data_IF_286807592987
#
_entry.id   IF_286807592987
#
_cell.length_a   1.000
_cell.length_b   1.000
_cell.length_c   1.000
_cell.angle_alpha   90.00
_cell.angle_beta   90.00
_cell.angle_gamma   90.00
#
_symmetry.space_group_name_H-M   'P 1'
#
loop_
_entity.id
_entity.type
_entity.pdbx_description
1 polymer ?
#
# COMPACT_ATOMS: atom_id res chain seq x y z
N UNK A 1 -5.45 -6.97 2.20
CA UNK A 1 -6.27 -6.67 3.56
C UNK A 1 -5.44 -7.09 4.55
N UNK A 2 -4.86 -5.99 5.44
CA UNK A 2 -4.40 -6.61 6.63
C UNK A 2 -5.16 -7.01 7.61
N UNK A 3 -5.35 -8.51 7.66
CA UNK A 3 -6.11 -9.04 8.60
C UNK A 3 -6.13 -8.48 9.79
N UNK A 4 -6.75 -8.56 10.51
CA UNK A 4 -7.46 -8.26 12.21
C UNK A 4 -6.47 -9.82 12.50
N UNK A 5 -6.20 -10.58 12.32
CA UNK A 5 -5.79 -11.74 12.53
C UNK A 5 -4.02 -11.72 12.90
N UNK A 6 -3.19 -10.54 12.16
CA UNK A 6 -2.48 -10.55 12.13
C UNK A 6 -1.35 -9.84 13.59
N UNK A 7 -2.67 -9.10 14.24
CA UNK A 7 -2.71 -8.44 15.50
C UNK A 7 -2.86 -9.48 16.92
N UNK A 8 -4.00 -10.51 16.27
CA UNK A 8 -4.50 -11.41 17.09
C UNK A 8 -3.61 -12.19 18.23
N UNK A 9 -2.55 -12.59 17.56
CA UNK A 9 -1.59 -13.06 18.41
C UNK A 9 -1.36 -12.91 19.94
N UNK A 10 -1.31 -11.34 20.37
CA UNK A 10 -0.31 -10.53 20.80
C UNK A 10 -1.95 -9.18 21.87
N UNK A 11 -2.72 -9.05 20.84
CA UNK A 11 -3.61 -8.35 21.37
C UNK A 11 -4.98 -8.50 21.38
N UNK A 12 -6.28 -7.97 22.36
CA UNK A 12 -7.40 -8.38 22.09
C UNK A 12 -7.55 -6.95 21.17
N UNK A 13 -8.15 -7.61 20.07
CA UNK A 13 -8.41 -6.91 18.49
C UNK A 13 -10.25 -6.84 18.34
N UNK A 14 -10.78 -5.60 18.54
CA UNK A 14 -12.44 -4.88 18.30
C UNK A 14 -11.92 -4.62 16.72
N UNK A 15 -13.05 -5.00 15.77
CA UNK A 15 -13.43 -4.18 14.75
C UNK A 15 -14.45 -3.90 14.63
N UNK A 16 -14.25 -2.39 14.11
CA UNK A 16 -15.41 -1.14 13.69
C UNK A 16 -15.23 -0.87 12.05
N UNK A 17 -16.85 -1.59 11.19
CA UNK A 17 -16.69 -0.56 10.21
C UNK A 17 -17.70 -0.19 10.25
N UNK A 18 -16.97 1.51 9.90
CA UNK A 18 -17.60 2.80 10.52
C UNK A 18 -18.83 3.06 9.35
N UNK A 19 -19.41 2.44 8.04
CA UNK A 19 -19.53 2.90 6.70
C UNK A 19 -20.42 1.67 6.79
N UNK A 20 -20.60 0.87 7.43
CA UNK A 20 -21.50 -0.16 6.88
C UNK A 20 -22.85 -0.88 8.11
N UNK A 21 -24.02 -0.50 7.73
CA UNK A 21 -24.85 -0.59 8.56
C UNK A 21 -25.52 0.78 8.85
N UNK A 22 -26.57 0.92 10.32
CA UNK A 22 -27.23 1.99 10.47
C UNK A 22 -25.89 3.05 11.23
N UNK A 23 -24.71 2.81 11.37
CA UNK A 23 -23.94 3.97 12.59
C UNK A 23 -22.94 4.33 10.94
N UNK A 24 -23.33 5.61 10.46
CA UNK A 24 -23.03 6.04 8.76
C UNK A 24 -22.48 7.66 10.26
N UNK A 25 -21.08 7.92 9.81
CA UNK A 25 -20.47 9.42 10.26
C UNK A 25 -20.06 9.99 9.42
N UNK A 26 -20.30 11.44 9.90
CA UNK A 26 -19.99 12.73 8.76
C UNK A 26 -18.36 13.17 8.89
N UNK A 27 -17.86 13.44 8.57
CA UNK A 27 -16.14 13.76 8.64
C UNK A 27 -16.35 15.08 8.29
N UNK A 28 -17.48 15.86 7.50
CA UNK A 28 -17.49 17.59 6.99
C UNK A 28 -17.80 18.36 8.36
N UNK A 29 -17.26 19.52 8.47
CA UNK A 29 -17.10 20.34 9.90
C UNK A 29 -18.35 20.77 9.22
N UNK A 30 -19.51 21.83 10.10
CA UNK A 30 -20.49 22.73 9.52
C UNK A 30 -21.58 22.36 8.56
N UNK A 31 -21.33 21.04 8.57
CA UNK A 31 -22.96 20.05 7.80
C UNK A 31 -24.08 20.01 9.13
N UNK A 32 -25.18 20.72 8.54
CA UNK A 32 -26.19 20.00 9.51
C UNK A 32 -26.74 18.82 9.13
N UNK A 33 -26.65 18.05 10.34
CA UNK A 33 -27.08 16.26 10.34
C UNK A 33 -28.11 16.25 10.18
N UNK A 34 -29.03 16.44 9.00
CA UNK A 34 -30.36 16.04 9.03
C UNK A 34 -30.62 14.59 7.91
N UNK A 35 -29.57 14.20 7.57
CA UNK A 35 -29.51 13.31 6.56
C UNK A 35 -29.26 11.40 7.29
N UNK A 36 -28.21 10.62 6.46
CA UNK A 36 -28.67 9.15 7.15
C UNK A 36 -27.62 9.11 7.91
N UNK A 37 -26.46 10.20 8.33
CA UNK A 37 -25.01 10.21 9.40
C UNK A 37 -25.59 10.08 10.64
N UNK A 38 -25.41 8.75 11.31
CA UNK A 38 -26.12 8.93 12.80
C UNK A 38 -25.31 10.01 14.00
N UNK A 39 -23.56 10.18 13.54
CA UNK A 39 -22.37 10.69 14.46
C UNK A 39 -21.71 11.62 13.60
N UNK A 40 -20.93 12.42 14.11
CA UNK A 40 -20.01 13.05 13.63
C UNK A 40 -18.50 12.47 13.83
N UNK A 41 -17.99 12.18 13.20
CA UNK A 41 -16.15 11.83 13.19
C UNK A 41 -15.79 12.24 14.64
N UNK A 42 -16.06 13.72 15.22
CA UNK A 42 -15.12 14.27 15.82
C UNK A 42 -15.56 13.92 17.83
N UNK A 43 -16.97 13.70 17.89
CA UNK A 43 -17.48 12.84 18.32
C UNK A 43 -17.18 11.02 18.64
N UNK A 44 -17.21 10.21 17.91
CA UNK A 44 -16.72 8.77 17.93
C UNK A 44 -15.64 8.56 17.73
N UNK A 45 -14.52 9.54 17.74
CA UNK A 45 -13.12 9.49 17.41
C UNK A 45 -12.49 9.34 19.19
N UNK A 46 -13.02 10.58 20.20
CA UNK A 46 -12.65 10.09 21.12
C UNK A 46 -13.66 9.00 21.78
N UNK A 47 -14.35 8.48 21.72
CA UNK A 47 -15.44 7.24 22.58
C UNK A 47 -14.34 6.06 22.14
N UNK A 48 -14.14 5.83 20.73
CA UNK A 48 -13.20 4.73 20.00
C UNK A 48 -12.21 4.96 20.52
N UNK A 49 -11.30 5.98 21.04
CA UNK A 49 -10.01 6.18 22.03
C UNK A 49 -10.17 5.66 23.47
N UNK A 50 -11.64 5.79 23.58
CA UNK A 50 -11.68 5.57 25.48
C UNK A 50 -11.62 4.24 25.28
N UNK A 51 -11.87 2.88 24.75
CA UNK A 51 -12.22 1.74 24.66
C UNK A 51 -11.21 0.76 24.07
N UNK A 52 -9.75 1.40 23.89
CA UNK A 52 -8.72 1.06 23.15
C UNK A 52 -7.39 1.60 24.01
N UNK A 53 -6.16 0.81 23.72
CA UNK A 53 -4.77 1.72 23.75
C UNK A 53 -4.22 2.25 22.84
N UNK A 54 -4.70 0.92 21.78
CA UNK A 54 -4.51 1.82 20.20
C UNK A 54 -5.26 1.31 19.04
N UNK A 55 -5.60 2.76 17.81
CA UNK A 55 -5.92 2.62 16.93
C UNK A 55 -5.63 2.41 15.71
N UNK A 56 -5.69 1.16 14.98
CA UNK A 56 -5.31 1.13 13.64
C UNK A 56 -6.46 1.69 12.26
N UNK A 57 -6.43 2.50 11.47
CA UNK A 57 -6.83 3.19 11.05
C UNK A 57 -6.48 2.50 9.89
N UNK A 58 -7.84 2.09 8.78
CA UNK A 58 -8.18 1.80 7.26
C UNK A 58 -8.92 3.70 6.45
N UNK A 59 -8.28 4.02 5.50
CA UNK A 59 -9.15 4.60 5.01
C UNK A 59 -8.80 4.99 3.74
N UNK A 60 -9.50 4.44 2.43
CA UNK A 60 -8.90 4.63 1.21
C UNK A 60 -9.31 5.66 0.73
N UNK A 61 -8.55 6.04 -0.52
CA UNK A 61 -9.09 6.65 -1.49
C UNK A 61 -10.50 6.53 -1.99
N UNK A 62 -10.80 8.07 -2.54
CA UNK A 62 -12.47 7.70 -2.96
C UNK A 62 -12.22 8.27 -4.56
N UNK A 63 -11.26 8.37 -5.21
CA UNK A 63 -10.80 9.30 -6.30
C UNK A 63 -11.61 10.00 -6.79
N UNK A 64 -12.72 10.86 -5.78
CA UNK A 64 -13.38 11.84 -6.59
C UNK A 64 -12.49 13.33 -6.46
N UNK A 65 -11.95 13.40 -4.86
CA UNK A 65 -11.12 14.73 -5.12
C UNK A 65 -9.41 14.36 -4.81
N UNK A 66 -8.80 14.49 -5.58
CA UNK A 66 -7.44 14.26 -5.47
C UNK A 66 -6.65 15.32 -4.36
N UNK A 67 -6.70 16.37 -3.71
CA UNK A 67 -7.37 17.29 -2.76
C UNK A 67 -7.62 16.13 -1.19
N UNK A 68 -8.81 16.11 -1.60
CA UNK A 68 -9.23 15.54 -0.24
C UNK A 68 -8.44 14.15 0.18
N UNK A 69 -8.05 13.47 -0.87
CA UNK A 69 -7.36 12.25 -1.02
C UNK A 69 -6.21 11.97 -0.32
N UNK A 70 -5.22 12.99 -0.44
CA UNK A 70 -3.73 13.37 -0.48
C UNK A 70 -3.55 14.36 0.94
N UNK A 71 -5.18 14.95 1.52
CA UNK A 71 -5.09 15.40 2.59
C UNK A 71 -5.13 14.22 4.34
N UNK A 72 -5.92 13.20 3.38
CA UNK A 72 -5.85 11.99 4.37
C UNK A 72 -6.52 12.43 5.71
N UNK A 73 -8.12 12.89 5.55
CA UNK A 73 -8.32 13.57 6.04
C UNK A 73 -8.68 13.01 7.58
N UNK A 74 -9.11 11.46 7.11
CA UNK A 74 -9.93 10.91 8.36
C UNK A 74 -8.80 10.75 9.14
N UNK A 75 -7.63 9.24 8.57
CA UNK A 75 -6.23 9.27 9.50
C UNK A 75 -5.96 10.31 10.54
N UNK A 76 -6.06 11.48 9.70
CA UNK A 76 -5.48 12.94 10.44
C UNK A 76 -6.12 13.00 11.49
N UNK A 77 -7.67 13.13 11.58
CA UNK A 77 -8.73 13.50 12.32
C UNK A 77 -8.30 12.11 14.10
N UNK A 78 -8.16 11.21 13.00
CA UNK A 78 -7.55 9.85 14.20
C UNK A 78 -6.82 10.55 15.20
N UNK A 79 -5.60 10.49 14.79
CA UNK A 79 -4.62 11.57 14.79
C UNK A 79 -4.73 12.00 16.19
N UNK A 80 -5.21 13.42 15.46
CA UNK A 80 -5.30 14.32 16.53
C UNK A 80 -6.58 14.57 17.32
N UNK A 81 -7.45 13.85 17.58
CA UNK A 81 -8.58 13.52 18.46
C UNK A 81 -8.74 12.23 19.38
N UNK A 82 -7.86 11.29 18.65
CA UNK A 82 -8.20 10.23 19.92
C UNK A 82 -7.93 9.60 21.21
N UNK A 83 -6.82 10.79 21.18
CA UNK A 83 -6.06 10.83 22.91
C UNK A 83 -5.33 9.19 22.83
N UNK A 84 -5.05 8.32 21.79
CA UNK A 84 -4.37 6.85 21.93
C UNK A 84 -3.07 7.36 20.53
N UNK A 85 -2.33 6.41 20.45
CA UNK A 85 -1.56 6.09 19.15
C UNK A 85 -1.90 5.53 18.13
N UNK A 86 -1.52 5.95 17.28
CA UNK A 86 -2.66 5.72 15.85
C UNK A 86 -1.93 5.49 14.64
N UNK A 87 -2.09 4.35 13.88
CA UNK A 87 -1.10 3.61 13.33
C UNK A 87 -1.54 3.51 11.77
N UNK A 88 -1.35 4.01 10.48
CA UNK A 88 -2.21 3.61 9.43
C UNK A 88 -2.02 1.90 9.06
N UNK A 89 -3.23 1.58 8.87
CA UNK A 89 -3.39 0.43 8.24
C UNK A 89 -3.21 -0.06 6.70
N UNK A 90 -3.68 0.88 6.41
CA UNK A 90 -3.60 1.65 4.41
C UNK A 90 -4.43 2.86 4.53
N UNK A 91 -3.77 3.94 4.39
CA UNK A 91 -4.56 5.26 3.73
C UNK A 91 -4.76 5.63 2.52
N UNK A 92 -5.03 6.72 1.78
CA UNK A 92 -5.06 7.36 0.55
C UNK A 92 -3.68 7.08 0.25
N UNK A 93 -2.88 7.63 0.66
CA UNK A 93 -1.42 7.60 -0.25
C UNK A 93 -0.75 7.12 0.08
N UNK A 94 -0.53 5.99 1.48
CA UNK A 94 0.35 5.16 1.99
C UNK A 94 0.13 4.12 2.54
N UNK A 95 0.47 2.81 2.51
CA UNK A 95 0.07 1.15 3.00
C UNK A 95 1.57 1.04 3.40
N UNK A 96 2.26 1.81 4.88
CA UNK A 96 3.15 1.41 5.51
C UNK A 96 3.47 0.46 6.09
N UNK A 97 2.81 -0.46 6.70
CA UNK A 97 2.78 -1.72 7.31
C UNK A 97 2.65 -3.21 6.26
N UNK A 98 2.69 -2.18 4.68
CA UNK A 98 3.00 -3.43 3.54
C UNK A 98 3.97 -3.14 3.26
N UNK A 99 4.76 -2.08 2.79
CA UNK A 99 6.07 -1.78 2.86
C UNK A 99 7.26 -2.24 3.82
N UNK A 100 6.70 -2.38 4.84
CA UNK A 100 7.46 -2.63 5.97
C UNK A 100 7.92 -4.24 5.82
N UNK A 101 6.57 -4.78 5.08
CA UNK A 101 7.11 -6.06 4.93
C UNK A 101 7.59 -6.87 3.77
N UNK A 102 7.47 -5.67 2.95
CA UNK A 102 8.00 -5.65 1.23
C UNK A 102 9.62 -5.85 1.90
N UNK A 103 10.03 -4.65 2.73
CA UNK A 103 11.41 -4.82 3.12
C UNK A 103 11.83 -5.47 3.73
N UNK A 104 11.31 -6.20 4.87
CA UNK A 104 11.87 -7.35 5.07
C UNK A 104 11.84 -8.56 4.59
N UNK A 105 10.81 -8.94 3.37
CA UNK A 105 10.97 -9.51 2.55
C UNK A 105 12.26 -9.83 1.56
N UNK A 106 12.39 -8.70 1.37
CA UNK A 106 13.42 -8.61 0.48
C UNK A 106 14.92 -8.47 0.94
N UNK A 107 15.20 -8.17 2.86
CA UNK A 107 15.97 -8.08 3.28
C UNK A 107 16.08 -9.53 3.91
N UNK A 108 15.47 -10.42 4.09
CA UNK A 108 15.58 -11.51 3.96
C UNK A 108 16.82 -12.44 2.91
N UNK A 109 15.71 -12.21 1.53
CA UNK A 109 16.02 -13.07 0.26
C UNK A 109 17.21 -12.29 -0.54
N UNK A 110 17.31 -11.11 -0.18
CA UNK A 110 18.55 -10.48 -1.23
C UNK A 110 20.82 -11.02 -1.17
N UNK A 111 20.73 -10.95 -2.35
CA UNK A 111 22.01 -12.16 -2.42
C UNK A 111 23.29 -10.62 -2.25
N UNK A 112 22.96 -9.60 -2.56
CA UNK A 112 23.76 -8.28 -2.28
C UNK A 112 23.29 -7.34 -1.48
N UNK A 113 24.19 -6.45 -1.25
CA UNK A 113 23.98 -5.41 0.25
C UNK A 113 23.00 -4.43 -0.20
N UNK A 114 22.89 -4.10 -1.55
CA UNK A 114 22.41 -3.13 -2.72
C UNK A 114 21.77 -3.13 -3.68
N UNK A 115 20.69 -4.10 -3.90
CA UNK A 115 19.96 -5.10 -4.84
C UNK A 115 19.29 -3.89 -5.88
N UNK A 116 18.83 -4.31 -6.59
CA UNK A 116 18.44 -3.61 -8.41
C UNK A 116 17.00 -4.62 -7.90
N UNK A 117 16.24 -3.32 -7.47
CA UNK A 117 14.82 -3.53 -7.26
C UNK A 117 13.69 -3.02 -8.28
N UNK A 118 12.69 -3.07 -8.86
CA UNK A 118 11.97 -2.90 -10.05
C UNK A 118 10.84 -2.61 -9.74
N UNK A 119 9.78 -1.61 -9.52
CA UNK A 119 8.74 -1.86 -9.21
C UNK A 119 7.72 -1.49 -10.76
N UNK A 120 7.45 -1.94 -10.94
CA UNK A 120 6.22 -2.40 -12.20
C UNK A 120 5.10 -2.14 -12.63
N UNK A 121 4.34 -1.23 -12.59
CA UNK A 121 2.77 -0.87 -12.98
C UNK A 121 2.60 -2.34 -14.21
N UNK A 122 1.72 -2.78 -13.18
CA UNK A 122 0.50 -3.61 -14.02
C UNK A 122 -0.89 -3.85 -14.47
N UNK A 123 -1.62 -4.32 -15.48
CA UNK A 123 -2.88 -3.72 -15.98
C UNK A 123 -3.99 -4.34 -14.62
N UNK A 124 -4.84 -3.90 -14.72
CA UNK A 124 -6.64 -4.21 -13.53
C UNK A 124 -7.12 -3.34 -14.31
N UNK A 125 -8.57 -4.42 -14.02
CA UNK A 125 -10.21 -4.06 -14.44
C UNK A 125 -10.63 -2.85 -13.98
N UNK A 126 -10.27 -2.15 -12.80
CA UNK A 126 -10.31 -1.33 -11.06
C UNK A 126 -9.03 -0.71 -11.69
N UNK A 127 -9.57 0.73 -10.86
CA UNK A 127 -8.46 1.91 -10.25
C UNK A 127 -8.51 1.29 -9.25
N UNK A 128 -7.17 1.58 -8.79
CA UNK A 128 -6.27 1.28 -7.77
C UNK A 128 -5.74 2.28 -6.76
N UNK A 129 -5.91 2.36 -5.42
CA UNK A 129 -5.23 3.48 -4.79
C UNK A 129 -3.35 3.47 -5.36
N UNK A 130 -2.85 5.00 -5.00
CA UNK A 130 -1.43 4.71 -5.19
C UNK A 130 -0.63 4.62 -3.70
N UNK A 131 -1.13 4.17 -2.59
CA UNK A 131 -0.72 4.01 -1.29
C UNK A 131 0.07 2.75 -0.89
N UNK A 132 0.17 1.74 -2.09
CA UNK A 132 0.88 0.56 -1.93
C UNK A 132 2.33 1.22 -2.87
N UNK A 133 2.35 1.47 -3.89
CA UNK A 133 3.42 2.25 -4.77
C UNK A 133 4.16 3.20 -4.47
N UNK A 134 3.42 4.19 -3.41
CA UNK A 134 3.89 5.42 -2.50
C UNK A 134 4.69 4.72 -1.58
N UNK A 135 4.12 3.74 -0.87
CA UNK A 135 5.00 3.35 0.19
C UNK A 135 6.07 2.62 0.19
N UNK A 136 5.84 2.16 -0.80
CA UNK A 136 7.09 1.25 -1.79
C UNK A 136 8.19 1.87 -2.27
N UNK A 137 7.82 3.36 -2.50
CA UNK A 137 8.67 3.77 -3.22
C UNK A 137 9.97 4.70 -2.20
N UNK A 138 8.57 5.46 -0.99
CA UNK A 138 9.72 5.84 0.31
C UNK A 138 10.39 4.77 0.83
N UNK A 139 9.98 3.32 0.70
CA UNK A 139 10.88 2.55 1.66
C UNK A 139 11.81 2.05 1.18
N UNK A 140 11.74 2.09 -0.31
CA UNK A 140 13.25 1.54 -1.18
C UNK A 140 14.07 2.40 -1.80
N UNK A 141 13.60 3.73 -1.14
CA UNK A 141 14.42 5.01 -0.75
C UNK A 141 15.24 4.84 0.10
N UNK A 142 14.66 4.63 1.19
CA UNK A 142 14.86 4.73 2.58
C UNK A 142 15.80 3.74 2.74
N UNK A 143 16.02 2.77 1.94
CA UNK A 143 16.79 1.19 2.05
C UNK A 143 18.27 1.55 1.28
N UNK A 144 17.96 2.88 0.59
CA UNK A 144 19.53 3.10 -0.28
C UNK A 144 19.57 2.11 -1.66
N UNK A 145 18.69 1.40 -2.31
CA UNK A 145 18.77 0.54 -2.97
C UNK A 145 18.86 0.53 -4.66
N UNK A 146 19.06 0.41 -5.47
CA UNK A 146 19.09 0.93 -6.93
C UNK A 146 17.85 0.45 -7.49
N UNK A 147 16.74 1.56 -6.79
CA UNK A 147 15.31 1.55 -7.15
C UNK A 147 14.42 1.99 -8.68
N UNK A 148 14.07 1.46 -9.11
CA UNK A 148 13.82 1.79 -10.49
C UNK A 148 12.08 1.86 -10.53
N UNK A 149 11.46 2.66 -10.82
CA UNK A 149 10.10 2.50 -11.03
C UNK A 149 9.31 2.19 -12.85
N UNK A 150 8.98 1.16 -13.40
CA UNK A 150 8.08 1.84 -14.44
C UNK A 150 6.68 1.19 -14.63
N UNK A 151 6.81 2.23 -15.39
CA UNK A 151 4.86 2.55 -16.27
C UNK A 151 4.98 3.03 -17.15
N UNK A 152 3.47 2.55 -18.02
CA UNK A 152 2.86 3.96 -19.05
C UNK A 152 3.15 4.90 -18.77
N UNK A 153 2.80 5.82 -19.77
CA UNK A 153 2.96 7.21 -19.78
C UNK A 153 1.59 7.63 -18.80
N UNK A 154 1.26 8.73 -18.14
CA UNK A 154 0.16 9.01 -17.40
C UNK A 154 -0.51 8.54 -16.17
N UNK A 155 0.97 7.27 -15.76
CA UNK A 155 0.55 6.45 -14.41
C UNK A 155 1.56 7.21 -13.40
N UNK A 156 2.73 8.31 -13.69
CA UNK A 156 3.24 8.58 -12.45
C UNK A 156 2.56 9.10 -11.54
N UNK A 157 3.89 8.86 -10.66
CA UNK A 157 3.81 8.94 -9.31
C UNK A 157 3.86 10.41 -8.51
N UNK A 158 3.34 10.56 -7.16
CA UNK A 158 3.24 12.06 -6.65
C UNK A 158 4.83 12.19 -6.87
N UNK A 159 5.75 13.13 -6.79
CA UNK A 159 7.30 12.94 -7.24
C UNK A 159 7.70 13.40 -5.37
N UNK A 160 7.20 14.18 -5.02
CA UNK A 160 7.58 13.24 -3.60
C UNK A 160 7.94 11.92 -2.65
N UNK A 161 6.82 11.23 -3.64
CA UNK A 161 7.24 9.51 -3.65
C UNK A 161 8.41 8.91 -4.13
N UNK A 162 8.19 9.47 -5.57
CA UNK A 162 9.12 9.24 -6.22
C UNK A 162 10.85 9.18 -5.53
N UNK A 163 11.13 10.26 -5.27
CA UNK A 163 12.24 10.41 -4.28
C UNK A 163 13.70 10.43 -5.34
N UNK A 164 14.37 9.75 -5.21
CA UNK A 164 15.51 9.46 -6.10
C UNK A 164 15.37 8.22 -6.80
N UNK A 165 14.40 7.38 -6.77
CA UNK A 165 13.94 6.25 -7.57
C UNK A 165 14.19 7.04 -9.41
N UNK A 166 15.00 5.99 -10.28
CA UNK A 166 15.08 6.24 -11.47
C UNK A 166 13.44 6.00 -12.16
N UNK A 167 13.06 6.86 -13.01
CA UNK A 167 11.97 6.37 -13.62
C UNK A 167 12.17 5.57 -15.27
N UNK A 168 11.86 4.27 -15.39
CA UNK A 168 11.85 4.03 -17.25
C UNK A 168 10.41 3.45 -17.87
N UNK A 169 10.12 4.44 -18.72
CA UNK A 169 8.96 4.28 -19.39
C UNK A 169 9.16 2.71 -20.15
N UNK A 170 10.07 1.65 -20.36
CA UNK A 170 10.40 0.70 -21.10
C UNK A 170 10.39 -0.46 -19.89
N UNK A 171 9.63 -1.08 -19.73
CA UNK A 171 9.55 -2.20 -19.07
C UNK A 171 10.34 -2.95 -18.87
N UNK A 172 10.86 -3.51 -20.22
CA UNK A 172 11.99 -4.64 -20.73
C UNK A 172 13.24 -3.95 -20.50
N UNK A 173 13.33 -2.94 -20.82
CA UNK A 173 14.77 -2.08 -19.88
C UNK A 173 14.75 -1.90 -18.57
N UNK A 174 13.57 -1.34 -17.63
CA UNK A 174 14.02 -1.51 -16.21
C UNK A 174 14.28 -2.66 -15.85
N UNK A 175 13.74 -3.58 -16.61
CA UNK A 175 14.19 -4.84 -15.74
C UNK A 175 15.35 -5.84 -15.73
N UNK A 176 16.05 -5.69 -16.88
CA UNK A 176 17.93 -6.10 -17.34
C UNK A 176 18.08 -6.19 -15.81
N UNK A 177 18.82 -7.39 -15.66
CA UNK A 177 19.88 -7.22 -14.59
C UNK A 177 18.87 -6.95 -13.43
N UNK A 178 17.63 -7.05 -13.25
CA UNK A 178 17.04 -6.77 -11.65
C UNK A 178 17.17 -7.86 -10.71
N UNK A 179 17.34 -7.91 -9.34
CA UNK A 179 17.46 -8.96 -8.90
C UNK A 179 15.95 -8.95 -7.86
N UNK A 180 14.53 -7.92 -7.92
CA UNK A 180 13.50 -8.36 -7.40
C UNK A 180 12.87 -7.57 -7.97
N UNK A 181 11.65 -7.54 -8.70
CA UNK A 181 10.41 -7.39 -9.66
C UNK A 181 9.21 -7.53 -8.47
N UNK A 182 8.65 -6.00 -8.24
CA UNK A 182 7.63 -5.90 -7.26
C UNK A 182 6.46 -5.46 -8.71
N UNK A 183 5.72 -6.66 -8.48
CA UNK A 183 4.39 -5.88 -9.58
C UNK A 183 3.14 -5.84 -9.14
N UNK A 184 2.68 -4.19 -9.05
CA UNK A 184 1.68 -3.36 -8.78
C UNK A 184 0.80 -2.68 -10.07
N UNK A 185 -0.57 -2.47 -9.65
CA UNK A 185 -1.82 -1.88 -10.35
C UNK A 185 -1.86 -0.60 -9.46
N UNK A 186 -1.86 0.95 -9.61
CA UNK A 186 -2.16 1.80 -9.49
C UNK A 186 -2.94 2.42 -10.27
N UNK A 187 -4.14 3.67 -10.31
CA UNK A 187 -4.80 4.49 -11.19
C UNK A 187 -3.94 5.65 -11.24
N UNK A 188 -4.00 6.46 -12.04
CA UNK A 188 -3.06 7.53 -12.95
C UNK A 188 -3.58 8.57 -11.65
N UNK A 189 -2.35 9.31 -11.19
CA UNK A 189 -2.04 10.48 -10.39
C UNK A 189 -2.36 11.85 -10.90
N UNK A 190 -2.27 12.12 -12.25
CA UNK A 190 -2.14 14.06 -12.65
C UNK A 190 -3.60 13.70 -12.92
N UNK A 191 -3.71 15.12 -12.80
CA UNK A 191 -4.82 15.49 -13.40
C UNK A 191 -5.48 16.23 -14.79
N UNK A 192 -6.36 15.84 -15.38
CA UNK A 192 -7.44 15.53 -15.17
C UNK A 192 -8.03 14.03 -15.14
N UNK A 193 -6.61 13.06 -14.93
CA UNK A 193 -6.71 11.74 -15.15
C UNK A 193 -6.57 10.95 -13.60
N UNK A 194 -6.82 11.98 -12.52
CA UNK A 194 -6.69 11.41 -10.98
C UNK A 194 -7.68 10.05 -10.77
N UNK A 195 -7.53 9.11 -10.33
CA UNK A 195 -7.70 8.43 -10.31
C UNK A 195 -8.30 7.22 -11.37
N UNK A 196 -8.05 7.25 -12.87
CA UNK A 196 -8.63 7.00 -13.61
C UNK A 196 -7.53 5.40 -14.34
N UNK A 197 -8.45 4.32 -14.81
CA UNK A 197 -7.56 3.48 -15.42
C UNK A 197 -7.31 4.06 -17.12
N UNK A 198 -6.46 4.51 -17.33
CA UNK A 198 -5.89 4.75 -18.92
C UNK A 198 -5.55 3.66 -20.28
N UNK A 199 -5.10 2.85 -19.04
CA UNK A 199 -4.42 1.61 -19.82
C UNK A 199 -4.97 0.36 -19.19
N UNK A 200 -4.96 -0.93 -19.95
CA UNK A 200 -5.27 -1.90 -20.15
C UNK A 200 -4.41 -3.29 -20.89
N UNK A 201 -3.25 -2.46 -21.18
CA UNK A 201 -2.51 -3.15 -21.95
C UNK A 201 -1.97 -3.92 -21.37
N UNK A 202 -1.78 -5.36 -21.99
CA UNK A 202 -1.17 -6.79 -21.28
C UNK A 202 -0.07 -6.68 -21.51
N UNK A 203 1.00 -6.30 -22.51
CA UNK A 203 1.95 -6.22 -22.61
C UNK A 203 2.75 -5.54 -21.54
N UNK A 204 2.19 -5.15 -20.55
CA UNK A 204 2.82 -4.62 -19.06
C UNK A 204 2.42 -6.12 -18.12
N UNK A 205 1.98 -7.10 -18.60
CA UNK A 205 2.01 -8.45 -17.93
C UNK A 205 2.99 -8.74 -17.41
N UNK A 206 3.77 -8.97 -16.05
CA UNK A 206 4.94 -10.10 -16.08
C UNK A 206 4.25 -11.22 -16.44
N UNK A 207 5.76 -11.46 -17.07
CA UNK A 207 5.42 -13.03 -17.78
C UNK A 207 7.54 -13.44 -17.66
N UNK A 208 7.09 -15.06 -17.99
CA UNK A 208 8.85 -15.33 -17.95
C UNK A 208 10.02 -14.79 -18.93
N UNK A 209 9.09 -14.53 -20.24
CA UNK A 209 10.39 -13.70 -21.15
C UNK A 209 10.90 -12.27 -20.46
N UNK A 210 10.03 -11.73 -19.67
CA UNK A 210 10.87 -10.47 -19.03
C UNK A 210 11.28 -10.81 -17.89
N UNK A 211 10.64 -12.24 -16.71
CA UNK A 211 11.70 -12.04 -15.94
C UNK A 211 13.34 -13.08 -16.19
N UNK A 212 13.33 -13.66 -17.80
CA UNK A 212 14.42 -13.89 -18.08
C UNK A 212 15.83 -13.12 -18.39
N UNK A 213 14.83 -11.39 -18.60
CA UNK A 213 16.09 -10.47 -18.31
C UNK A 213 16.59 -10.04 -17.39
N UNK A 214 15.74 -10.18 -16.14
CA UNK A 214 16.66 -10.11 -15.18
C UNK A 214 17.98 -10.76 -14.28
N UNK A 215 18.25 -10.65 -13.34
CA UNK A 215 19.68 -11.10 -12.45
C UNK A 215 19.01 -11.99 -11.59
N UNK A 216 17.87 -13.32 -12.70
CA UNK A 216 17.32 -14.10 -12.03
C UNK A 216 16.20 -13.70 -10.71
N UNK A 217 15.83 -13.04 -10.92
CA UNK A 217 15.19 -11.83 -9.95
C UNK A 217 14.10 -12.58 -9.15
N UNK A 218 13.68 -12.00 -7.62
CA UNK A 218 12.59 -13.13 -7.19
C UNK A 218 11.90 -12.23 -7.75
N UNK A 219 10.43 -12.48 -7.52
CA UNK A 219 9.04 -11.68 -7.70
C UNK A 219 8.46 -11.46 -6.75
N UNK A 220 7.54 -10.68 -6.49
CA UNK A 220 6.77 -10.03 -5.58
C UNK A 220 5.77 -9.48 -5.89
N UNK A 221 4.32 -9.28 -5.22
CA UNK A 221 3.29 -8.77 -4.90
C UNK A 221 2.43 -9.10 -3.92
N UNK A 222 2.27 -7.38 -3.04
CA UNK A 222 1.29 -7.47 -1.68
C UNK A 222 -0.14 -8.15 -1.63
N UNK A 223 -0.82 -9.11 -2.33
CA UNK A 223 -1.37 -9.59 -2.66
C UNK A 223 -3.08 -8.92 -2.29
N UNK A 224 -4.13 -9.31 -2.90
CA UNK A 224 -4.48 -10.38 -3.59
C UNK A 224 -4.13 -9.88 -5.64
N UNK A 225 -3.93 -10.93 -6.51
CA UNK A 225 -2.92 -10.64 -7.73
C UNK A 225 -4.10 -11.26 -8.41
N UNK A 226 -3.86 -10.71 -9.52
CA UNK A 226 -5.22 -11.03 -10.60
C UNK A 226 -4.41 -12.03 -11.43
N UNK A 227 -3.85 -13.71 -11.90
CA UNK A 227 -3.28 -13.84 -12.42
C UNK A 227 -3.76 -14.22 -14.00
N UNK A 228 -2.42 -13.94 -14.87
CA UNK A 228 -2.41 -13.65 -16.27
C UNK A 228 -3.21 -12.42 -16.71
N UNK A 229 -3.07 -11.49 -15.73
CA UNK A 229 -3.22 -10.12 -16.13
C UNK A 229 -1.98 -9.35 -15.46
N UNK A 230 -1.82 -9.05 -14.05
CA UNK A 230 -0.77 -8.91 -13.61
C UNK A 230 0.81 -9.32 -13.67
N UNK A 231 0.45 -10.82 -13.23
CA UNK A 231 1.47 -11.67 -13.45
C UNK A 231 1.38 -13.24 -13.91
N UNK A 232 2.02 -13.91 -14.90
CA UNK A 232 0.88 -14.88 -15.58
C UNK A 232 1.51 -16.40 -14.57
N UNK A 233 0.97 -17.07 -14.75
CA UNK A 233 0.84 -18.45 -13.65
C UNK A 233 2.12 -18.97 -13.70
N UNK A 234 3.32 -18.73 -14.76
CA UNK A 234 4.68 -19.48 -14.25
C UNK A 234 5.47 -18.52 -13.87
N UNK A 235 4.92 -17.40 -13.74
CA UNK A 235 6.05 -16.71 -12.65
C UNK A 235 5.83 -16.40 -11.53
N UNK A 236 4.27 -16.94 -11.24
CA UNK A 236 3.92 -16.19 -9.88
C UNK A 236 3.93 -18.04 -9.35
N UNK A 237 3.90 -18.79 -9.63
CA UNK A 237 4.05 -20.11 -9.48
C UNK A 237 5.56 -20.93 -9.39
N UNK A 238 6.09 -19.94 -9.83
CA UNK A 238 7.86 -20.53 -9.85
C UNK A 238 8.97 -20.67 -8.55
N UNK A 239 10.13 -21.42 -8.18
CA UNK A 239 10.55 -21.02 -6.99
C UNK A 239 10.79 -20.02 -6.67
N UNK A 240 10.81 -18.92 -7.71
CA UNK A 240 10.85 -17.24 -7.66
C UNK A 240 10.11 -16.11 -7.07
N UNK A 241 8.74 -16.78 -6.98
CA UNK A 241 7.92 -16.03 -6.19
C UNK A 241 7.81 -16.22 -4.85
N UNK A 242 8.35 -15.06 -3.94
CA UNK A 242 8.33 -14.54 -2.78
C UNK A 242 6.68 -13.99 -2.39
N UNK A 243 5.60 -13.87 -3.25
CA UNK A 243 4.35 -13.80 -2.60
C UNK A 243 3.63 -14.30 -1.40
N UNK A 244 3.87 -15.74 -1.30
CA UNK A 244 3.69 -16.30 0.13
C UNK A 244 4.81 -15.69 1.54
N UNK A 245 5.81 -15.68 1.06
CA UNK A 245 6.81 -14.90 2.30
C UNK A 245 6.33 -13.75 2.62
N UNK A 246 6.02 -12.87 1.54
CA UNK A 246 5.66 -11.83 1.79
C UNK A 246 4.36 -11.20 2.29
N UNK A 247 3.49 -12.21 2.14
CA UNK A 247 2.28 -11.92 2.97
C UNK A 247 2.76 -12.72 4.63
N UNK A 248 3.28 -13.40 4.70
CA UNK A 248 3.65 -14.36 6.22
C UNK A 248 4.53 -12.97 6.74
N UNK A 249 5.44 -11.91 5.86
CA UNK A 249 6.08 -10.99 6.90
C UNK A 249 4.93 -9.52 7.12
N UNK A 250 3.63 -9.85 6.69
CA UNK A 250 3.08 -8.47 7.48
C UNK A 250 2.58 -8.69 8.63
N UNK A 251 2.43 -10.35 9.31
CA UNK A 251 2.53 -10.50 10.26
C UNK A 251 3.68 -10.12 11.41
N UNK A 252 5.03 -10.35 11.00
CA UNK A 252 6.08 -9.39 11.55
C UNK A 252 5.95 -7.98 11.65
N UNK A 253 5.86 -7.16 10.23
CA UNK A 253 5.71 -6.20 10.51
C UNK A 253 4.78 -5.53 11.49
N UNK A 254 3.21 -6.07 11.15
CA UNK A 254 1.79 -5.47 12.35
C UNK A 254 2.93 -5.85 13.85
N UNK A 255 3.26 -6.89 14.17
CA UNK A 255 3.85 -6.91 15.57
C UNK A 255 4.91 -5.82 16.06
N UNK A 256 6.09 -5.60 15.35
CA UNK A 256 6.84 -4.63 15.24
C UNK A 256 6.73 -3.81 15.58
N UNK A 257 5.44 -3.03 14.90
CA UNK A 257 4.92 -1.28 15.24
C UNK A 257 3.34 -1.26 16.37
N UNK A 258 2.95 -2.60 16.35
CA UNK A 258 2.53 -2.43 17.50
C UNK A 258 3.02 -2.19 19.19
N UNK A 259 4.13 -3.78 18.65
CA UNK A 259 4.92 -3.29 20.29
C UNK A 259 5.78 -2.04 20.77
N UNK A 260 6.33 -1.54 18.88
CA UNK A 260 6.83 -0.35 19.89
C UNK A 260 5.85 0.90 20.29
N UNK A 261 4.69 1.00 19.53
CA UNK A 261 3.72 1.95 20.14
C UNK A 261 3.33 1.91 21.17
N UNK A 262 3.03 0.20 21.94
CA UNK A 262 3.01 0.07 23.45
C UNK A 262 3.90 0.27 24.69
N UNK A 263 5.06 -0.13 23.92
CA UNK A 263 6.40 0.30 24.62
C UNK A 263 6.79 1.81 24.70
N UNK A 264 5.85 2.96 23.86
CA UNK A 264 5.63 4.01 24.29
C UNK A 264 4.73 4.95 25.12
N UNK A 265 3.96 4.19 25.24
CA UNK A 265 2.73 3.95 26.42
C UNK A 265 3.27 4.20 27.66
N UNK A 266 4.25 3.27 28.32
CA UNK A 266 4.86 3.34 29.79
C UNK A 266 6.18 4.09 30.10
#
# INVERSE_FOLDING_TARGET
TLSLHDALPILNVMVLDVNQGAWKLETQRGVVMDGDKAEHLLEAIPVMGSYCDVIGVRSFAQFQDKAEDYEERVLEQFIRHSGRPVFSMEAATRHPLQSFADLITIEEHKAVERPKVVMTWAPHPNALPQAVPNSFAEWMNAADYDFVITHPEGYELDPKFVGAARVEYDQRKALEGADFVYAKNWAAYTDPNYGKVLSRDRAWTVDAEKMALTNNARFMHCLPVRRNMIVTDEVIESPRSLVIPEAANREIAAQVVLKRLLEGLN
#
